data_IF_514805545074
#
_entry.id   IF_514805545074
#
_cell.length_a   1.000
_cell.length_b   1.000
_cell.length_c   1.000
_cell.angle_alpha   90.00
_cell.angle_beta   90.00
_cell.angle_gamma   90.00
#
_symmetry.space_group_name_H-M   'P 1'
#
loop_
_entity.id
_entity.type
_entity.pdbx_description
1 polymer ?
#
# COMPACT_ATOMS: atom_id res chain seq x y z
N UNK A 1 -32.26 -14.63 50.86
CA UNK A 1 -31.19 -15.09 49.50
C UNK A 1 -31.26 -13.85 48.33
N UNK A 2 -30.45 -12.89 48.45
CA UNK A 2 -30.21 -12.08 47.37
C UNK A 2 -29.12 -12.30 46.57
N UNK A 3 -29.73 -12.85 44.88
CA UNK A 3 -28.92 -13.12 43.73
C UNK A 3 -28.10 -12.25 43.38
N UNK A 4 -26.58 -12.02 43.63
CA UNK A 4 -26.08 -10.69 42.91
C UNK A 4 -25.60 -11.12 42.18
N UNK A 5 -25.65 -11.57 40.93
CA UNK A 5 -25.39 -12.00 39.33
C UNK A 5 -24.87 -10.24 38.44
N UNK A 6 -24.30 -9.51 39.20
CA UNK A 6 -23.34 -8.39 38.50
C UNK A 6 -22.65 -9.08 37.81
N UNK A 7 -23.61 -9.07 36.44
CA UNK A 7 -22.57 -8.86 35.28
C UNK A 7 -21.88 -7.57 34.77
N UNK A 8 -20.44 -8.35 34.77
CA UNK A 8 -19.41 -7.30 34.62
C UNK A 8 -19.65 -6.75 32.67
N UNK A 9 -19.43 -5.49 33.01
CA UNK A 9 -19.86 -4.65 31.57
C UNK A 9 -18.88 -5.36 30.64
N UNK A 10 -18.80 -6.32 29.47
CA UNK A 10 -18.14 -6.08 28.21
C UNK A 10 -17.38 -5.11 27.64
N UNK A 11 -15.73 -4.50 28.28
CA UNK A 11 -15.03 -4.09 28.07
C UNK A 11 -15.58 -3.86 26.61
N UNK A 12 -15.79 -3.07 25.70
CA UNK A 12 -15.30 -3.22 23.77
C UNK A 12 -14.49 -3.67 23.50
N UNK A 13 -14.48 -4.35 22.71
CA UNK A 13 -13.01 -5.01 22.11
C UNK A 13 -12.38 -3.89 21.36
N UNK A 14 -12.12 -3.24 21.55
CA UNK A 14 -11.20 -2.16 20.67
C UNK A 14 -10.36 -2.71 19.66
N UNK A 15 -10.40 -2.77 18.31
CA UNK A 15 -10.37 -3.08 17.37
C UNK A 15 -8.52 -2.67 17.28
N UNK A 16 -7.82 -2.91 17.27
CA UNK A 16 -6.51 -2.56 17.14
C UNK A 16 -6.43 -2.51 15.70
N UNK A 17 -6.54 -1.11 15.09
CA UNK A 17 -5.58 -1.40 13.90
C UNK A 17 -4.27 -1.77 13.55
N UNK A 18 -3.71 -2.35 13.07
CA UNK A 18 -2.23 -2.58 12.86
C UNK A 18 -1.98 -1.74 11.42
N UNK A 19 -0.96 -1.44 11.12
CA UNK A 19 -0.84 -1.08 9.70
C UNK A 19 0.56 -1.89 9.01
N UNK A 20 1.01 -1.90 7.52
CA UNK A 20 1.31 -2.58 6.81
C UNK A 20 1.40 -1.39 5.55
N UNK A 21 2.90 -0.84 5.27
CA UNK A 21 3.12 0.14 4.10
C UNK A 21 3.76 -0.51 3.01
N UNK A 22 3.50 -0.59 2.03
CA UNK A 22 4.40 -1.63 0.70
C UNK A 22 4.53 -0.33 -0.26
N UNK A 23 5.63 -0.34 -1.50
CA UNK A 23 5.42 0.35 -2.18
C UNK A 23 6.45 -0.31 -3.15
N UNK A 24 6.03 -1.42 -3.97
CA UNK A 24 6.60 -1.94 -5.18
C UNK A 24 7.58 -1.42 -6.12
N UNK A 25 6.90 -0.23 -6.75
CA UNK A 25 7.78 0.38 -7.79
C UNK A 25 9.09 1.78 -7.16
N UNK A 26 9.64 1.41 -6.08
CA UNK A 26 10.05 2.17 -5.25
C UNK A 26 11.58 2.71 -6.00
N UNK A 27 12.49 2.43 -7.05
CA UNK A 27 13.48 1.96 -7.24
C UNK A 27 13.48 2.53 -9.12
N UNK A 28 14.25 3.08 -9.37
CA UNK A 28 14.84 2.48 -11.08
C UNK A 28 15.88 1.61 -11.15
N UNK A 29 16.09 1.33 -9.68
CA UNK A 29 17.89 0.41 -9.86
C UNK A 29 18.05 -0.82 -10.87
N UNK A 30 18.65 -1.01 -11.43
CA UNK A 30 19.02 -2.12 -12.35
C UNK A 30 20.54 -2.46 -11.93
N UNK A 31 20.36 -3.89 -10.98
CA UNK A 31 21.36 -4.70 -11.05
C UNK A 31 22.56 -4.77 -12.49
N UNK A 32 23.71 -4.93 -11.63
CA UNK A 32 24.99 -4.45 -12.34
C UNK A 32 25.11 -5.51 -13.87
N UNK A 33 24.42 -6.81 -13.62
CA UNK A 33 24.62 -7.80 -14.52
C UNK A 33 23.52 -7.68 -15.66
N UNK A 34 22.85 -6.93 -15.62
CA UNK A 34 21.27 -6.42 -16.45
C UNK A 34 21.86 -5.07 -17.10
N UNK A 35 22.50 -4.30 -17.00
CA UNK A 35 22.39 -2.61 -17.13
C UNK A 35 22.53 -3.08 -18.89
N UNK A 36 23.42 -3.74 -19.86
CA UNK A 36 23.53 -3.46 -21.08
C UNK A 36 22.15 -3.66 -21.66
N UNK A 37 20.97 -4.48 -20.71
CA UNK A 37 19.71 -4.57 -21.36
C UNK A 37 18.77 -3.10 -21.28
N UNK A 38 19.68 -2.01 -20.91
CA UNK A 38 19.22 -0.86 -21.28
C UNK A 38 19.44 0.14 -21.01
N UNK A 39 20.73 -0.54 -21.34
CA UNK A 39 21.68 0.78 -22.39
C UNK A 39 21.14 2.29 -23.29
N UNK A 40 19.85 1.72 -24.40
CA UNK A 40 19.33 2.42 -25.23
C UNK A 40 17.82 3.25 -24.31
N UNK A 41 17.47 2.74 -23.35
CA UNK A 41 16.67 2.79 -22.79
C UNK A 41 16.77 3.37 -21.60
N UNK A 42 17.82 4.26 -20.87
CA UNK A 42 17.71 4.66 -19.77
C UNK A 42 16.70 6.03 -19.66
N UNK A 43 16.51 6.81 -19.99
CA UNK A 43 15.39 7.69 -19.89
C UNK A 43 14.15 7.26 -19.50
N UNK A 44 13.66 5.85 -20.24
CA UNK A 44 12.32 5.00 -19.99
C UNK A 44 12.67 4.75 -18.83
N UNK A 45 14.09 4.51 -18.31
CA UNK A 45 14.31 3.34 -16.98
C UNK A 45 14.22 4.64 -15.48
N UNK A 46 14.47 6.01 -16.10
CA UNK A 46 14.39 7.11 -14.83
C UNK A 46 12.93 7.71 -15.22
N UNK A 47 12.26 7.24 -15.91
CA UNK A 47 10.71 8.08 -16.25
C UNK A 47 9.62 7.14 -15.21
N UNK A 48 8.74 7.84 -14.70
CA UNK A 48 7.44 7.04 -14.72
C UNK A 48 6.78 5.16 -14.95
N UNK A 49 8.28 5.16 -16.42
CA UNK A 49 7.80 3.93 -17.03
C UNK A 49 8.32 2.84 -16.58
N UNK A 50 9.52 3.23 -15.75
CA UNK A 50 10.47 2.42 -14.54
C UNK A 50 10.33 2.57 -13.29
N UNK A 51 9.55 3.21 -12.62
CA UNK A 51 9.64 3.31 -11.06
C UNK A 51 8.82 4.71 -10.89
N UNK A 52 8.08 5.06 -9.69
CA UNK A 52 7.47 5.96 -9.07
C UNK A 52 8.04 6.66 -8.72
N UNK A 53 8.60 8.07 -9.04
CA UNK A 53 8.99 9.02 -8.06
C UNK A 53 8.94 9.54 -6.95
N UNK A 54 9.68 9.14 -5.86
CA UNK A 54 9.07 9.85 -4.31
C UNK A 54 8.08 8.64 -3.63
N UNK A 55 7.68 7.70 -4.31
CA UNK A 55 6.98 6.62 -3.43
C UNK A 55 7.73 5.83 -2.33
N UNK A 56 9.06 5.95 -2.45
CA UNK A 56 10.03 5.23 -1.70
C UNK A 56 9.88 6.29 0.01
N UNK A 57 10.17 7.42 -0.72
CA UNK A 57 10.13 8.60 0.39
C UNK A 57 8.71 8.87 1.05
N UNK A 58 7.67 8.97 0.06
CA UNK A 58 6.46 8.31 0.65
C UNK A 58 6.30 7.28 2.09
N UNK A 59 6.96 6.13 1.60
CA UNK A 59 6.53 4.95 1.95
C UNK A 59 7.36 5.19 3.49
N UNK A 60 8.76 5.56 3.72
CA UNK A 60 9.23 6.23 4.97
C UNK A 60 9.12 6.59 5.57
N UNK A 61 8.45 7.80 5.23
CA UNK A 61 7.46 9.07 5.96
C UNK A 61 6.38 8.26 6.92
N UNK A 62 5.82 7.25 6.20
CA UNK A 62 4.69 6.36 6.88
C UNK A 62 5.07 5.73 8.24
N UNK A 63 6.39 4.43 7.43
CA UNK A 63 6.71 4.09 8.09
C UNK A 63 7.49 4.37 9.49
N UNK A 64 7.90 5.30 9.33
CA UNK A 64 8.54 6.18 10.85
C UNK A 64 7.29 6.51 11.69
N UNK A 65 6.43 7.13 11.09
CA UNK A 65 5.03 7.83 11.77
C UNK A 65 4.56 6.77 12.27
N UNK A 66 3.61 5.75 11.93
CA UNK A 66 3.21 4.74 12.38
C UNK A 66 4.15 4.08 13.61
N UNK A 67 5.71 3.66 13.03
CA UNK A 67 6.77 2.73 13.69
C UNK A 67 6.25 1.48 13.56
N UNK A 68 6.00 1.10 12.03
CA UNK A 68 6.09 -0.22 10.98
C UNK A 68 7.27 -0.21 9.99
N UNK A 69 7.44 -1.04 9.84
CA UNK A 69 8.60 -1.77 8.89
C UNK A 69 7.91 -1.37 7.37
N UNK A 70 8.64 -1.04 6.78
CA UNK A 70 8.10 -0.55 5.12
C UNK A 70 8.38 -1.86 4.24
N UNK A 71 7.84 -2.49 3.43
CA UNK A 71 8.17 -3.74 2.98
C UNK A 71 8.30 -2.74 1.30
N UNK A 72 9.45 -2.29 0.40
CA UNK A 72 9.30 -1.77 -0.94
C UNK A 72 10.12 -2.83 -1.49
N UNK A 73 10.12 -2.67 -3.18
CA UNK A 73 10.89 -3.30 -4.16
C UNK A 73 12.07 -2.56 -4.23
N UNK A 74 13.24 -3.26 -4.70
CA UNK A 74 14.49 -3.12 -5.12
C UNK A 74 15.24 -2.76 -6.24
N UNK A 75 14.32 -3.03 -7.12
CA UNK A 75 14.88 -3.07 -8.93
C UNK A 75 13.42 -1.97 -9.46
N UNK A 76 14.04 -1.97 -10.60
CA UNK A 76 12.93 -1.12 -11.79
C UNK A 76 12.11 -2.10 -12.50
N UNK A 77 10.97 -1.77 -12.23
CA UNK A 77 9.59 -2.44 -12.72
C UNK A 77 9.71 -3.06 -14.24
N UNK A 78 10.86 -2.61 -15.34
CA UNK A 78 11.27 -2.50 -16.23
C UNK A 78 12.26 -3.91 -16.39
N UNK A 79 12.64 -4.34 -15.43
CA UNK A 79 13.19 -5.74 -15.27
C UNK A 79 12.29 -6.59 -14.51
N UNK A 80 11.70 -6.25 -13.77
CA UNK A 80 10.58 -7.00 -12.91
C UNK A 80 9.78 -6.65 -12.55
N UNK A 81 8.30 -6.63 -12.75
CA UNK A 81 7.06 -5.76 -12.21
C UNK A 81 6.74 -7.00 -10.65
N UNK A 82 6.97 -6.35 -9.85
CA UNK A 82 6.49 -7.12 -8.65
C UNK A 82 4.91 -7.00 -8.11
N UNK A 83 4.09 -6.50 -8.70
CA UNK A 83 3.05 -6.70 -8.70
C UNK A 83 2.21 -7.37 -9.75
N UNK A 84 2.41 -7.81 -10.69
CA UNK A 84 2.23 -8.30 -11.73
C UNK A 84 2.20 -10.05 -11.23
N UNK A 85 2.24 -11.03 -12.17
CA UNK A 85 2.32 -12.24 -12.59
C UNK A 85 2.17 -13.03 -14.13
N UNK A 86 3.05 -13.88 -14.02
CA UNK A 86 3.17 -14.75 -15.47
C UNK A 86 4.21 -13.78 -15.90
N UNK A 87 3.14 -13.93 -17.65
CA UNK A 87 4.46 -12.99 -18.60
C UNK A 87 4.32 -11.59 -18.21
N UNK A 88 3.29 -10.89 -17.49
CA UNK A 88 2.74 -9.60 -17.32
C UNK A 88 3.80 -8.71 -16.17
N UNK A 89 4.81 -9.76 -15.57
CA UNK A 89 5.40 -9.13 -15.08
C UNK A 89 6.97 -8.76 -15.52
N UNK A 90 7.16 -9.32 -17.28
CA UNK A 90 8.18 -8.70 -18.14
C UNK A 90 8.04 -7.75 -19.44
N UNK A 91 8.89 -6.72 -18.69
CA UNK A 91 8.82 -5.70 -19.63
C UNK A 91 9.30 -6.20 -20.70
N UNK A 92 9.01 -5.25 -22.00
CA UNK A 92 9.33 -5.73 -23.85
C UNK A 92 11.21 -5.49 -23.70
N UNK A 93 12.20 -5.45 -22.27
CA UNK A 93 13.45 -5.28 -22.30
C UNK A 93 13.31 -6.53 -21.67
N UNK A 94 13.22 -6.84 -20.65
CA UNK A 94 13.12 -8.07 -19.32
C UNK A 94 12.46 -9.38 -20.24
N UNK A 95 11.54 -9.43 -21.41
CA UNK A 95 10.99 -10.51 -21.80
C UNK A 95 11.60 -11.96 -22.67
N UNK A 96 12.55 -10.80 -23.40
CA UNK A 96 13.81 -11.31 -23.90
C UNK A 96 14.74 -12.50 -23.13
N UNK A 97 15.02 -12.01 -22.23
CA UNK A 97 15.81 -12.59 -21.28
C UNK A 97 15.52 -14.10 -20.88
N UNK A 98 16.83 -15.28 -21.34
CA UNK A 98 16.08 -16.84 -21.19
C UNK A 98 15.56 -16.79 -19.77
N UNK A 99 14.89 -18.04 -20.05
CA UNK A 99 13.80 -18.45 -19.48
C UNK A 99 14.33 -18.78 -17.47
N UNK A 100 16.07 -19.21 -17.53
CA UNK A 100 16.72 -19.51 -16.50
C UNK A 100 17.57 -18.25 -15.99
N UNK A 101 17.59 -16.79 -16.38
CA UNK A 101 17.60 -15.69 -15.65
C UNK A 101 16.33 -15.16 -15.43
N UNK A 102 14.81 -15.36 -16.60
CA UNK A 102 14.26 -14.47 -15.76
C UNK A 102 13.80 -15.54 -14.43
N UNK A 103 14.00 -16.34 -13.88
CA UNK A 103 13.53 -17.28 -13.17
C UNK A 103 14.27 -16.87 -11.76
N UNK A 104 15.64 -16.52 -11.90
CA UNK A 104 16.55 -16.20 -11.07
C UNK A 104 16.36 -14.64 -10.33
N UNK A 105 15.82 -14.22 -11.52
CA UNK A 105 15.10 -12.66 -10.97
C UNK A 105 13.91 -12.79 -10.23
N UNK A 106 13.09 -14.00 -10.50
CA UNK A 106 12.17 -13.54 -9.37
C UNK A 106 12.20 -14.62 -8.41
N UNK A 107 13.45 -15.27 -8.11
CA UNK A 107 13.91 -15.93 -6.97
C UNK A 107 14.74 -14.91 -6.13
N UNK A 108 15.55 -14.07 -6.76
CA UNK A 108 15.91 -13.00 -6.14
C UNK A 108 15.42 -11.48 -5.55
N UNK A 109 13.87 -11.17 -6.39
CA UNK A 109 13.32 -9.87 -6.34
C UNK A 109 12.11 -9.77 -6.05
N UNK A 110 11.14 -11.06 -6.66
CA UNK A 110 9.62 -10.91 -6.22
C UNK A 110 9.64 -12.17 -5.18
N UNK A 111 9.81 -12.86 -5.24
CA UNK A 111 9.86 -13.70 -3.98
C UNK A 111 10.50 -13.36 -2.56
N UNK A 112 11.26 -12.68 -2.41
CA UNK A 112 11.41 -11.90 -1.16
C UNK A 112 10.69 -10.81 -0.61
N UNK A 113 10.07 -10.17 -1.96
CA UNK A 113 9.03 -9.04 -1.72
C UNK A 113 8.11 -9.88 -1.08
N UNK A 114 7.16 -10.42 -2.30
CA UNK A 114 6.22 -11.25 -2.10
C UNK A 114 6.02 -11.93 -0.19
N UNK A 115 7.24 -12.62 -0.18
CA UNK A 115 7.07 -13.27 1.01
C UNK A 115 7.58 -12.14 2.69
N UNK A 116 8.23 -11.45 2.62
CA UNK A 116 8.21 -10.41 3.49
C UNK A 116 6.82 -9.58 3.69
N UNK A 117 5.89 -9.53 2.66
CA UNK A 117 4.50 -8.77 2.96
C UNK A 117 3.62 -9.95 3.42
N UNK A 118 3.92 -11.13 2.94
CA UNK A 118 2.59 -12.55 4.05
C UNK A 118 3.22 -12.62 4.86
N UNK A 119 4.36 -12.96 5.05
CA UNK A 119 4.87 -12.86 6.32
C UNK A 119 4.47 -11.83 7.98
N UNK A 120 4.42 -10.32 7.22
CA UNK A 120 4.25 -9.27 8.07
C UNK A 120 2.60 -9.26 8.29
N UNK A 121 2.10 -9.75 7.12
CA UNK A 121 0.06 -9.80 7.06
C UNK A 121 -0.08 -11.19 8.33
N UNK A 122 0.87 -12.47 8.24
CA UNK A 122 0.13 -13.27 9.27
C UNK A 122 0.68 -12.89 10.69
N UNK A 123 2.12 -11.99 11.03
CA UNK A 123 2.77 -11.75 11.90
C UNK A 123 1.53 -10.59 12.82
N UNK A 124 0.99 -10.10 11.88
CA UNK A 124 0.01 -8.76 12.72
C UNK A 124 -1.39 -9.33 12.47
N UNK A 125 -1.81 -10.11 11.91
CA UNK A 125 -3.23 -11.04 12.27
C UNK A 125 -2.92 -11.94 13.39
N UNK A 126 -1.76 -12.62 13.73
CA UNK A 126 -1.40 -13.52 14.79
C UNK A 126 -1.46 -12.82 16.37
N UNK A 127 -1.41 -11.66 16.07
CA UNK A 127 -1.32 -10.17 17.66
C UNK A 127 -2.88 -10.09 17.94
N UNK A 128 -3.85 -10.52 16.64
CA UNK A 128 -4.81 -10.48 17.09
C UNK A 128 -5.49 -8.92 16.14
N UNK A 129 -6.80 -8.60 16.35
CA UNK A 129 -7.29 -7.14 15.80
C UNK A 129 -6.84 -7.36 14.14
N UNK A 130 -7.36 -5.97 13.57
CA UNK A 130 -7.51 -5.89 12.08
C UNK A 130 -6.40 -5.48 11.31
N UNK A 131 -5.75 -5.95 9.73
CA UNK A 131 -4.84 -4.95 9.70
C UNK A 131 -5.01 -3.91 8.26
N UNK A 132 -4.53 -2.84 8.54
CA UNK A 132 -4.61 -2.23 6.73
C UNK A 132 -3.02 -2.12 6.29
N UNK A 133 -3.07 -2.46 5.34
CA UNK A 133 -2.08 -2.71 4.58
C UNK A 133 -2.69 -1.58 3.24
N UNK A 134 -1.81 -0.63 3.31
CA UNK A 134 -1.83 0.75 2.42
C UNK A 134 -0.50 0.13 1.66
N UNK A 135 -0.89 0.37 0.36
CA UNK A 135 -0.20 0.00 -0.63
C UNK A 135 0.08 1.42 -1.43
N UNK A 136 1.33 2.16 -1.43
CA UNK A 136 1.46 3.59 -1.59
C UNK A 136 2.30 3.97 -3.02
N UNK A 137 1.69 4.11 -3.68
CA UNK A 137 1.84 4.72 -5.22
C UNK A 137 2.12 6.44 -5.13
N UNK A 138 2.92 6.93 -6.07
CA UNK A 138 3.12 8.04 -7.00
C UNK A 138 2.70 7.80 -8.61
N UNK A 139 1.77 8.67 -9.05
CA UNK A 139 1.54 8.74 -10.34
C UNK A 139 0.75 9.84 -11.28
N UNK A 140 0.89 9.59 -12.60
CA UNK A 140 0.44 10.81 -13.15
C UNK A 140 -0.44 12.18 -12.59
N UNK A 141 -0.94 12.99 -12.60
CA UNK A 141 -1.12 14.44 -11.97
C UNK A 141 -2.87 14.08 -12.15
N UNK A 142 -3.74 13.55 -11.50
CA UNK A 142 -4.98 13.51 -11.91
C UNK A 142 -5.84 14.94 -10.57
N UNK A 143 -7.35 15.00 -10.77
CA UNK A 143 -7.62 16.21 -10.10
C UNK A 143 -7.95 15.82 -9.14
N UNK A 144 -6.74 16.96 -7.96
CA UNK A 144 -6.94 16.72 -6.85
C UNK A 144 -5.50 16.13 -6.28
N UNK A 145 -5.11 15.38 -7.02
CA UNK A 145 -3.50 14.89 -6.30
C UNK A 145 -3.54 13.38 -5.81
N UNK A 146 -4.85 13.12 -5.52
CA UNK A 146 -4.75 11.97 -3.95
C UNK A 146 -5.72 11.56 -4.87
N UNK A 147 -5.62 10.18 -5.03
CA UNK A 147 -6.51 9.05 -5.00
C UNK A 147 -6.57 7.74 -4.39
N UNK A 148 -7.59 7.58 -4.01
CA UNK A 148 -7.78 6.33 -2.65
C UNK A 148 -8.43 5.30 -3.39
N UNK A 149 -8.40 3.93 -3.59
CA UNK A 149 -8.55 2.40 -4.26
C UNK A 149 -9.10 1.52 -3.10
N UNK A 150 -10.00 0.98 -3.31
CA UNK A 150 -9.65 -0.20 -2.12
C UNK A 150 -10.15 -1.29 -3.22
N UNK A 151 -9.21 -2.53 -3.25
CA UNK A 151 -8.77 -3.64 -4.32
C UNK A 151 -9.53 -4.35 -3.50
N UNK A 152 -10.42 -5.31 -4.21
CA UNK A 152 -11.01 -6.37 -3.72
C UNK A 152 -12.61 -6.17 -3.11
N UNK A 153 -13.14 -6.49 -2.90
CA UNK A 153 -15.25 -6.23 -2.34
C UNK A 153 -14.93 -6.25 -0.51
N UNK A 154 -13.61 -5.72 -0.34
CA UNK A 154 -13.92 -5.42 1.55
C UNK A 154 -14.69 -4.42 2.15
N UNK A 155 -15.83 -4.53 2.72
CA UNK A 155 -16.82 -3.65 3.05
C UNK A 155 -15.91 -2.47 4.27
N UNK A 156 -15.63 -3.13 4.72
CA UNK A 156 -14.52 -2.57 6.53
C UNK A 156 -13.51 -1.62 5.46
N UNK A 157 -12.53 -2.20 4.42
CA UNK A 157 -11.65 -0.95 3.85
C UNK A 157 -12.28 -0.12 2.40
N UNK A 158 -13.48 -0.25 2.58
CA UNK A 158 -14.67 0.94 1.58
C UNK A 158 -14.46 1.83 2.39
N UNK A 159 -15.35 1.44 3.94
CA UNK A 159 -15.98 2.19 4.82
C UNK A 159 -14.67 2.90 5.32
N UNK A 160 -13.53 2.66 5.27
CA UNK A 160 -12.60 3.15 6.33
C UNK A 160 -11.99 4.11 4.60
N UNK A 161 -11.85 3.60 4.17
CA UNK A 161 -11.48 4.95 2.69
C UNK A 161 -12.01 5.74 2.40
N UNK A 162 -13.47 5.57 2.78
CA UNK A 162 -14.60 6.66 2.97
C UNK A 162 -14.25 7.61 3.91
N UNK A 163 -14.28 7.16 5.05
CA UNK A 163 -13.96 8.04 6.09
C UNK A 163 -12.60 9.24 5.72
N UNK A 164 -11.75 8.06 4.97
CA UNK A 164 -10.37 8.78 5.33
C UNK A 164 -10.84 9.65 4.22
N UNK A 165 -11.28 9.38 3.00
CA UNK A 165 -11.55 10.87 1.99
C UNK A 165 -12.43 12.05 2.33
N UNK A 166 -13.19 11.67 3.63
CA UNK A 166 -13.88 12.81 4.09
C UNK A 166 -13.27 14.07 5.11
N UNK A 167 -12.00 13.36 5.53
CA UNK A 167 -11.25 13.75 6.54
C UNK A 167 -10.14 14.72 5.51
N UNK A 168 -9.80 14.19 4.39
CA UNK A 168 -8.98 14.65 3.41
C UNK A 168 -9.47 16.14 3.34
N UNK A 169 -11.20 15.80 2.90
CA UNK A 169 -11.74 17.21 2.02
C UNK A 169 -11.86 18.04 2.97
N UNK A 170 -12.48 17.54 4.42
CA UNK A 170 -12.35 18.51 5.48
C UNK A 170 -11.22 19.65 5.37
N UNK A 171 -9.55 19.08 5.42
CA UNK A 171 -8.69 19.74 5.60
C UNK A 171 -8.38 20.40 4.36
N UNK A 172 -9.53 20.59 3.44
CA UNK A 172 -8.98 21.11 2.26
C UNK A 172 -8.19 20.25 1.43
N UNK A 173 -8.49 19.08 1.53
CA UNK A 173 -7.43 18.26 0.19
C UNK A 173 -8.24 17.46 -0.87
N UNK A 174 -8.13 17.24 -1.74
CA UNK A 174 -9.39 16.78 -2.71
C UNK A 174 -8.97 15.33 -2.67
N UNK A 175 -9.53 14.58 -2.85
CA UNK A 175 -9.13 12.75 -2.92
C UNK A 175 -10.23 12.09 -3.57
N UNK A 176 -9.91 11.99 -4.69
CA UNK A 176 -10.71 10.64 -5.70
C UNK A 176 -10.69 9.38 -4.62
N UNK A 177 -12.04 8.70 -4.73
CA UNK A 177 -12.05 7.40 -4.49
C UNK A 177 -12.67 6.54 -4.90
N UNK A 178 -12.04 5.57 -5.17
CA UNK A 178 -12.76 4.34 -5.88
C UNK A 178 -12.98 2.80 -5.46
N UNK A 179 -14.08 2.43 -5.38
CA UNK A 179 -14.57 1.01 -4.73
C UNK A 179 -13.87 -0.05 -5.91
N UNK A 180 -13.38 -1.16 -5.23
CA UNK A 180 -13.59 -2.41 -6.70
C UNK A 180 -12.23 -1.92 -7.30
N UNK A 181 -11.58 -1.19 -6.90
CA UNK A 181 -10.32 -0.75 -7.96
C UNK A 181 -9.57 -0.85 -7.74
N UNK A 182 -8.26 -0.74 -8.82
CA UNK A 182 -6.48 -0.95 -7.98
C UNK A 182 -6.13 -2.35 -7.61
N UNK A 183 -6.88 -3.34 -8.28
CA UNK A 183 -6.23 -4.88 -8.29
C UNK A 183 -5.31 -4.61 -8.78
N UNK A 184 -4.59 -6.03 -8.30
CA UNK A 184 -3.47 -6.56 -9.08
C UNK A 184 -2.96 -7.86 -8.73
N UNK A 185 -2.12 -8.65 -9.54
CA UNK A 185 -2.63 -10.17 -9.18
C UNK A 185 -1.85 -9.97 -7.82
N UNK A 186 -0.61 -9.15 -7.32
CA UNK A 186 -0.76 -9.06 -5.53
C UNK A 186 -1.55 -9.05 -4.54
N UNK A 187 -2.08 -7.91 -5.10
CA UNK A 187 -3.35 -7.53 -3.91
C UNK A 187 -4.46 -8.68 -4.07
N UNK A 188 -4.85 -9.34 -5.15
CA UNK A 188 -5.77 -10.37 -5.24
C UNK A 188 -5.17 -12.01 -4.30
N UNK A 189 -3.97 -12.18 -4.83
CA UNK A 189 -2.99 -12.78 -4.08
C UNK A 189 -3.12 -13.22 -2.62
N UNK A 190 -2.73 -11.87 -2.25
CA UNK A 190 -2.97 -11.53 -0.43
C UNK A 190 -4.21 -11.75 0.22
N UNK A 191 -5.04 -11.33 -0.82
CA UNK A 191 -6.87 -11.37 -0.22
C UNK A 191 -7.61 -12.56 -0.20
N UNK A 192 -6.89 -13.25 -1.44
CA UNK A 192 -7.19 -14.59 -1.26
C UNK A 192 -6.63 -15.71 0.46
N UNK A 193 -5.37 -15.26 0.26
CA UNK A 193 -4.88 -15.83 1.49
C UNK A 193 -4.91 -15.82 3.15
N UNK A 194 -5.53 -14.27 3.05
CA UNK A 194 -5.35 -13.57 4.03
C UNK A 194 -7.10 -13.03 4.04
N UNK A 195 -7.99 -13.85 5.49
CA UNK A 195 -9.25 -13.57 5.16
C UNK A 195 -9.79 -12.36 5.67
N UNK A 196 -11.06 -11.66 4.84
CA UNK A 196 -12.02 -10.53 5.22
C UNK A 196 -12.53 -10.84 6.78
N UNK A 197 -12.72 -9.57 8.03
CA UNK A 197 -12.44 -8.19 8.04
C UNK A 197 -11.13 -8.53 8.57
N UNK A 198 -10.13 -8.89 9.15
CA UNK A 198 -9.13 -9.17 9.61
C UNK A 198 -8.29 -8.47 8.76
N UNK A 199 -8.11 -8.43 7.79
CA UNK A 199 -7.29 -8.18 6.80
C UNK A 199 -8.16 -6.84 5.15
N UNK A 200 -7.21 -5.18 5.39
CA UNK A 200 -8.18 -4.75 4.50
C UNK A 200 -6.86 -3.78 3.99
N UNK A 201 -7.26 -3.93 2.58
CA UNK A 201 -6.35 -3.36 1.56
C UNK A 201 -7.31 -1.96 1.02
N UNK A 202 -6.00 -0.61 0.67
CA UNK A 202 -6.18 0.39 0.52
C UNK A 202 -5.10 0.76 -0.54
N UNK A 203 -5.18 1.16 -1.44
CA UNK A 203 -4.05 1.90 -2.66
C UNK A 203 -4.15 3.15 -2.67
N UNK A 204 -3.36 3.83 -2.07
CA UNK A 204 -3.08 5.49 -1.99
C UNK A 204 -1.97 5.86 -3.23
N UNK A 205 -2.40 6.33 -4.37
CA UNK A 205 -1.68 7.21 -5.44
C UNK A 205 -1.64 8.54 -4.73
N UNK A 206 -0.21 9.19 -5.26
CA UNK A 206 -0.23 10.65 -4.85
C UNK A 206 0.45 11.43 -6.16
N UNK A 207 -0.21 12.48 -6.24
CA UNK A 207 0.34 12.76 -8.11
C UNK A 207 2.04 12.95 -8.07
N UNK A 208 3.07 12.49 -8.81
CA UNK A 208 4.28 12.99 -8.75
C UNK A 208 4.86 14.36 -8.87
N UNK A 209 3.98 14.80 -9.10
CA UNK A 209 3.93 16.46 -9.25
C UNK A 209 4.53 17.29 -8.17
N UNK A 210 3.84 16.80 -6.77
CA UNK A 210 4.37 16.85 -5.22
C UNK A 210 5.76 17.02 -5.31
N UNK A 211 6.02 15.70 -5.60
CA UNK A 211 7.33 15.32 -5.24
C UNK A 211 8.42 16.15 -6.66
N UNK A 212 8.33 16.33 -8.02
CA UNK A 212 9.04 16.90 -8.96
C UNK A 212 9.03 17.98 -9.13
N UNK A 213 8.43 18.99 -8.77
CA UNK A 213 7.52 20.19 -8.73
C UNK A 213 9.11 21.05 -7.57
N UNK A 214 9.98 20.32 -6.95
CA UNK A 214 11.29 20.93 -6.33
C UNK A 214 10.73 21.75 -5.34
N UNK A 215 9.74 21.67 -5.06
CA UNK A 215 9.18 22.12 -3.68
C UNK A 215 8.85 21.48 -2.39
N UNK A 216 10.06 20.74 -2.02
CA UNK A 216 10.47 20.05 -1.04
C UNK A 216 8.96 20.18 0.39
N UNK A 217 8.75 21.51 0.62
CA UNK A 217 7.93 21.79 1.70
C UNK A 217 6.37 21.76 1.68
N UNK A 218 5.99 21.61 -0.33
CA UNK A 218 4.29 21.14 -0.33
C UNK A 218 4.80 19.69 -0.24
N UNK A 219 5.74 19.21 -1.19
CA UNK A 219 5.67 17.59 -0.45
C UNK A 219 5.91 17.09 1.14
N UNK A 220 6.27 17.48 2.00
CA UNK A 220 6.45 17.66 3.23
C UNK A 220 4.81 17.85 3.96
N UNK A 221 4.49 18.95 3.55
CA UNK A 221 2.75 19.30 3.91
C UNK A 221 1.95 18.15 3.71
N UNK A 222 2.13 17.62 2.66
CA UNK A 222 0.97 16.36 1.78
C UNK A 222 1.42 15.26 2.71
N UNK A 223 2.92 15.02 2.71
CA UNK A 223 2.89 13.81 3.87
C UNK A 223 2.35 13.93 4.75
N UNK A 224 2.78 15.03 5.37
CA UNK A 224 2.48 15.48 7.14
C UNK A 224 0.96 15.10 7.21
N UNK A 225 0.04 15.60 5.99
CA UNK A 225 -1.86 15.72 6.22
C UNK A 225 -2.13 14.27 5.91
N UNK A 226 -1.63 13.42 4.83
CA UNK A 226 -1.75 12.15 4.94
C UNK A 226 -1.62 11.26 5.61
N UNK A 227 -0.82 11.54 6.67
CA UNK A 227 -0.20 10.45 7.89
C UNK A 227 -1.29 10.90 9.01
N UNK A 228 -1.81 12.47 9.33
CA UNK A 228 -2.85 12.90 10.42
C UNK A 228 -4.21 12.35 10.09
N UNK A 229 -4.33 12.57 8.84
CA UNK A 229 -5.99 12.18 8.28
C UNK A 229 -6.06 10.60 8.38
N UNK A 230 -5.03 9.75 7.80
CA UNK A 230 -5.31 8.28 8.39
C UNK A 230 -5.55 7.58 9.50
N UNK A 231 -4.37 9.08 10.58
CA UNK A 231 -4.77 8.53 12.13
C UNK A 231 -6.10 8.76 12.60
N UNK A 232 -6.64 9.95 12.34
CA UNK A 232 -7.38 10.16 11.93
C UNK A 232 -8.83 9.35 11.88
N UNK A 233 -8.51 8.59 10.41
CA UNK A 233 -9.46 8.40 9.56
C UNK A 233 -9.81 6.87 10.42
N UNK A 234 -8.27 5.79 10.67
CA UNK A 234 -8.78 4.57 11.92
C UNK A 234 -8.94 5.22 13.14
N UNK A 235 -8.87 6.13 14.04
CA UNK A 235 -9.63 6.12 15.16
C UNK A 235 -11.26 6.45 14.88
N UNK A 236 -11.69 7.29 13.63
CA UNK A 236 -12.96 7.42 13.76
C UNK A 236 -13.86 6.21 13.27
N UNK A 237 -12.88 4.69 12.32
CA UNK A 237 -13.29 4.06 12.07
C UNK A 237 -13.48 2.96 13.44
N UNK A 238 -12.64 2.57 14.24
CA UNK A 238 -12.49 1.71 15.53
C UNK A 238 -14.02 2.01 16.64
N UNK A 239 -13.94 3.72 16.71
CA UNK A 239 -15.18 4.13 17.24
C UNK A 239 -16.74 3.41 16.63
N UNK A 240 -16.67 3.50 15.81
CA UNK A 240 -17.76 3.37 14.81
C UNK A 240 -18.14 1.52 15.04
N UNK A 241 -17.19 1.12 14.78
CA UNK A 241 -17.23 -0.47 15.57
C UNK A 241 -17.92 -0.96 16.40
N UNK A 242 -17.29 0.21 17.52
CA UNK A 242 -18.24 -0.07 19.16
C UNK A 242 -19.30 0.01 19.07
N UNK A 243 -20.11 0.55 18.16
CA UNK A 243 -21.70 1.07 18.23
C UNK A 243 -22.33 0.17 17.65
N UNK A 244 -21.95 -0.90 16.99
CA UNK A 244 -22.89 -2.29 16.11
C UNK A 244 -22.87 -3.01 17.02
N UNK A 245 -23.76 -3.46 17.54
CA UNK A 245 -24.11 -4.86 18.22
C UNK A 245 -24.02 -6.14 17.31
N UNK A 246 -23.05 -7.13 17.49
CA UNK A 246 -23.37 -7.94 16.73
C UNK A 246 -24.73 -8.97 15.81
N UNK A 247 -25.12 -8.81 14.88
CA UNK A 247 -25.71 -9.48 14.31
C UNK A 247 -25.50 -11.18 14.39
#
# INVERSE_FOLDING_TARGET
MLDLAGGMPHAGRRFMIHHLFSCSHATCAIPEAHRELFESAQEEVESSAGWEPGVLNLGQAFAMHFRTPLVHGDVTRLLIDLEQDGDARWSRHSSKLPEPTRQKLADRHEKPYRGALEQRVADALQRGGTLLHLLLHTGPDREGGIELQTPGKSPAAADLASIWRNILIAEGLYALLQHQSGESPLTSALAEKFPMPAYMQIRLTVAQSYFLAGRPHKWDFIKKRLMATLQGACAQFDAQGDGKPAA
#
